data_IF_898351142267
#
_entry.id   IF_898351142267
#
_cell.length_a   1.000
_cell.length_b   1.000
_cell.length_c   1.000
_cell.angle_alpha   90.00
_cell.angle_beta   90.00
_cell.angle_gamma   90.00
#
_symmetry.space_group_name_H-M   'P 1'
#
loop_
_entity.id
_entity.type
_entity.pdbx_description
1 polymer ?
#
# COMPACT_ATOMS: atom_id res chain seq x y z
N UNK A 1 5.75 4.24 -5.12
CA UNK A 1 6.54 3.44 -3.79
C UNK A 1 7.77 2.44 -4.61
N UNK A 2 8.37 2.18 -4.35
CA UNK A 2 9.76 1.22 -4.50
C UNK A 2 9.86 -0.32 -4.44
N UNK A 3 10.42 -1.19 -4.50
CA UNK A 3 10.31 -2.72 -4.58
C UNK A 3 10.94 -2.65 -3.09
N UNK A 4 11.76 -1.92 -2.71
CA UNK A 4 12.08 -1.91 -1.10
C UNK A 4 10.87 -1.15 -0.09
N UNK A 5 10.20 -0.61 -0.25
CA UNK A 5 9.03 -0.18 0.27
C UNK A 5 8.00 -1.52 -0.14
N UNK A 6 7.63 -1.93 -1.08
CA UNK A 6 6.63 -2.93 -0.97
C UNK A 6 7.38 -4.01 -0.23
N UNK A 7 8.44 -4.84 -0.29
CA UNK A 7 9.37 -5.64 0.87
C UNK A 7 9.01 -4.99 2.58
N UNK A 8 9.03 -3.92 2.55
CA UNK A 8 8.95 -3.51 4.15
C UNK A 8 6.94 -3.25 4.10
N UNK A 9 6.30 -2.72 3.21
CA UNK A 9 4.79 -2.75 3.52
C UNK A 9 4.36 -4.66 3.51
N UNK A 10 4.83 -5.64 3.08
CA UNK A 10 4.72 -6.99 2.97
C UNK A 10 5.15 -7.51 4.00
N UNK A 11 6.44 -6.91 4.85
CA UNK A 11 6.89 -7.71 5.87
C UNK A 11 6.07 -7.34 7.32
N UNK A 12 5.91 -5.62 7.18
CA UNK A 12 4.42 -5.64 8.46
C UNK A 12 3.77 -6.08 8.15
N UNK A 13 3.23 -6.45 6.90
CA UNK A 13 1.51 -6.72 6.78
C UNK A 13 1.74 -8.68 7.64
N UNK A 14 2.78 -8.96 6.92
CA UNK A 14 2.92 -10.81 7.55
C UNK A 14 2.98 -10.65 9.18
N UNK A 15 3.40 -9.40 9.94
CA UNK A 15 3.94 -9.51 11.23
C UNK A 15 2.10 -9.60 11.85
N UNK A 16 1.01 -8.91 11.40
CA UNK A 16 0.27 -8.69 11.87
C UNK A 16 -0.82 -10.25 11.16
N UNK A 17 -0.43 -10.56 9.92
CA UNK A 17 -1.28 -12.20 9.57
C UNK A 17 0.04 -13.52 8.90
N UNK A 18 -0.07 -14.08 10.14
CA UNK A 18 1.33 -14.70 10.38
C UNK A 18 1.49 -15.80 9.72
N UNK A 19 -0.20 -16.28 8.72
CA UNK A 19 -0.26 -17.41 8.00
C UNK A 19 -0.07 -16.86 6.36
N UNK A 20 0.30 -15.64 6.62
CA UNK A 20 0.22 -15.18 4.63
C UNK A 20 1.67 -15.88 3.89
N UNK A 21 2.53 -15.75 4.76
CA UNK A 21 3.98 -15.82 4.05
C UNK A 21 4.98 -16.71 5.13
N UNK A 22 6.08 -17.37 4.94
CA UNK A 22 6.53 -18.12 5.73
C UNK A 22 7.60 -17.38 6.63
N UNK A 23 7.88 -17.28 7.65
CA UNK A 23 8.64 -16.21 8.50
C UNK A 23 10.42 -16.23 7.55
N UNK A 24 11.00 -15.26 7.41
CA UNK A 24 12.32 -15.04 6.64
C UNK A 24 12.56 -13.48 5.92
N UNK A 25 13.75 -13.40 5.55
CA UNK A 25 14.14 -11.94 4.93
C UNK A 25 13.59 -12.20 3.49
N UNK A 26 12.38 -11.24 3.34
CA UNK A 26 12.22 -10.71 1.95
C UNK A 26 13.40 -10.59 0.85
N UNK A 27 13.75 -10.70 -0.17
CA UNK A 27 15.05 -10.56 -0.76
C UNK A 27 14.58 -10.00 -2.62
N UNK A 28 13.44 -10.74 -3.28
CA UNK A 28 13.34 -10.56 -4.07
C UNK A 28 11.71 -9.97 -4.11
N UNK A 29 11.11 -9.26 -5.22
CA UNK A 29 9.65 -9.07 -5.37
C UNK A 29 9.73 -8.99 -7.42
N UNK A 30 8.73 -9.30 -7.77
CA UNK A 30 8.07 -9.55 -9.15
C UNK A 30 6.95 -9.36 -9.20
N UNK A 31 6.42 -8.04 -9.91
CA UNK A 31 4.53 -8.71 -10.51
C UNK A 31 4.92 -9.48 -11.18
N UNK A 32 3.59 -9.91 -10.97
CA UNK A 32 3.15 -11.15 -11.74
C UNK A 32 1.60 -10.75 -12.76
N UNK A 33 1.71 -11.27 -13.95
CA UNK A 33 0.55 -10.44 -14.80
C UNK A 33 -0.82 -10.64 -14.71
N UNK A 34 -1.36 -11.44 -13.67
CA UNK A 34 -3.05 -11.16 -13.09
C UNK A 34 -3.02 -10.26 -11.51
N UNK A 35 -1.85 -9.44 -11.79
CA UNK A 35 -1.62 -8.69 -10.27
C UNK A 35 -1.36 -9.37 -9.25
N UNK A 36 -1.00 -10.20 -9.05
CA UNK A 36 -0.24 -11.09 -7.77
C UNK A 36 1.14 -11.11 -7.75
N UNK A 37 1.94 -11.07 -6.70
CA UNK A 37 3.22 -10.78 -6.84
C UNK A 37 4.24 -11.37 -6.29
N UNK A 38 5.23 -12.39 -6.84
CA UNK A 38 6.40 -13.38 -6.78
C UNK A 38 6.72 -12.74 -5.41
N UNK A 39 7.29 -12.85 -4.34
CA UNK A 39 7.80 -13.13 -3.00
C UNK A 39 8.78 -14.08 -2.77
N UNK A 40 10.23 -13.73 -3.60
CA UNK A 40 11.26 -14.39 -2.62
C UNK A 40 11.76 -14.14 -1.38
N UNK A 41 12.00 -15.14 -0.29
CA UNK A 41 11.98 -15.42 1.04
C UNK A 41 13.05 -16.43 1.49
N UNK A 42 14.22 -15.91 1.44
CA UNK A 42 15.26 -15.93 2.73
C UNK A 42 14.98 -16.81 4.04
N UNK A 43 15.31 -18.44 3.96
CA UNK A 43 14.56 -18.60 5.36
C UNK A 43 15.72 -19.50 6.07
N UNK A 44 16.06 -18.84 7.70
CA UNK A 44 17.41 -19.66 8.66
C UNK A 44 16.65 -20.84 9.08
N UNK A 45 17.48 -21.75 9.07
CA UNK A 45 17.23 -23.42 9.56
C UNK A 45 18.27 -23.20 10.42
N UNK A 46 18.89 -23.06 11.65
CA UNK A 46 20.08 -23.50 12.09
C UNK A 46 21.22 -23.06 11.10
N UNK A 47 22.24 -23.81 10.87
CA UNK A 47 23.54 -23.43 9.88
C UNK A 47 22.38 -23.51 8.51
N UNK A 48 21.88 -24.16 8.13
CA UNK A 48 20.78 -23.99 6.77
C UNK A 48 20.17 -22.90 6.28
N UNK A 49 20.47 -22.50 5.09
CA UNK A 49 20.02 -21.20 4.65
C UNK A 49 18.83 -21.94 3.14
N UNK A 50 17.67 -21.59 3.32
CA UNK A 50 16.74 -22.07 1.99
C UNK A 50 15.83 -20.93 1.41
N UNK A 51 16.06 -20.64 0.44
CA UNK A 51 15.10 -19.90 -0.85
C UNK A 51 13.97 -20.57 -1.07
N UNK A 52 12.71 -19.42 -1.08
CA UNK A 52 11.87 -20.09 -1.67
C UNK A 52 10.88 -19.27 -2.31
N UNK A 53 10.32 -19.12 -3.33
CA UNK A 53 9.29 -17.96 -3.72
C UNK A 53 7.77 -18.49 -3.63
N UNK A 54 7.20 -17.71 -3.42
CA UNK A 54 5.61 -17.57 -2.78
C UNK A 54 4.85 -16.65 -3.71
N UNK A 55 3.92 -16.78 -4.34
CA UNK A 55 2.86 -15.97 -4.87
C UNK A 55 1.89 -15.68 -3.70
N UNK A 56 2.00 -14.30 -3.43
CA UNK A 56 1.53 -13.24 -3.20
C UNK A 56 -0.06 -12.75 -3.74
N UNK A 57 -1.28 -12.99 -3.12
CA UNK A 57 -2.43 -12.98 -4.06
C UNK A 57 -2.91 -11.46 -4.15
N UNK A 58 -3.08 -11.10 -5.04
CA UNK A 58 -3.66 -9.50 -5.48
C UNK A 58 -4.03 -8.81 -4.40
N UNK A 59 -5.15 -9.09 -3.93
CA UNK A 59 -5.97 -8.76 -2.36
C UNK A 59 -5.40 -8.20 -1.26
N UNK A 60 -4.25 -9.19 -0.87
CA UNK A 60 -3.22 -9.11 -0.12
C UNK A 60 -2.31 -8.32 -0.43
N UNK A 61 -1.76 -8.41 -1.41
CA UNK A 61 -0.83 -6.69 -1.97
C UNK A 61 -1.55 -5.44 -2.02
N UNK A 62 -3.08 -5.46 -1.84
CA UNK A 62 -3.67 -3.85 -1.68
C UNK A 62 -3.70 -3.81 -0.40
N UNK A 63 -4.39 -4.90 0.48
CA UNK A 63 -4.20 -4.74 1.93
C UNK A 63 -3.03 -4.36 2.69
N UNK A 64 -1.40 -5.11 2.08
CA UNK A 64 -0.56 -4.58 2.88
C UNK A 64 -0.19 -3.16 1.91
N UNK A 65 -0.17 -2.40 1.31
CA UNK A 65 0.13 -1.10 0.99
C UNK A 65 -1.33 -0.03 1.79
N UNK A 66 -2.27 -0.81 1.83
CA UNK A 66 -3.24 0.25 2.62
C UNK A 66 -2.96 0.72 3.68
N UNK A 67 -2.19 -0.64 4.41
CA UNK A 67 -1.70 -0.46 5.78
C UNK A 67 -0.88 0.21 5.90
N UNK A 68 0.47 -0.13 5.25
CA UNK A 68 1.30 0.86 5.28
C UNK A 68 1.34 2.39 5.12
N UNK A 69 0.34 2.72 3.82
CA UNK A 69 -0.65 3.93 4.19
C UNK A 69 -1.01 4.48 5.79
N UNK A 70 -1.27 3.58 6.08
CA UNK A 70 -2.38 3.79 7.61
C UNK A 70 -1.13 4.47 8.45
N UNK A 71 0.06 3.21 8.11
CA UNK A 71 1.34 3.44 9.64
C UNK A 71 1.91 4.42 9.35
N UNK A 72 1.80 5.02 7.83
CA UNK A 72 2.70 6.14 7.96
C UNK A 72 2.51 7.42 7.89
N UNK A 73 1.07 7.39 8.31
CA UNK A 73 -0.22 9.06 8.15
C UNK A 73 -0.06 9.11 7.01
N UNK A 74 -0.04 8.37 5.86
CA UNK A 74 -0.77 8.88 4.34
C UNK A 74 -2.16 8.27 4.82
N UNK A 75 -3.37 9.77 4.82
CA UNK A 75 -4.64 9.58 4.98
C UNK A 75 -5.13 8.55 3.72
N UNK A 76 -5.76 7.56 3.67
CA UNK A 76 -6.44 7.05 2.49
C UNK A 76 -7.69 7.23 2.38
N UNK A 77 -8.87 7.28 1.31
CA UNK A 77 -10.14 6.99 1.77
C UNK A 77 -10.75 5.77 2.12
N UNK A 78 -11.45 5.92 3.35
CA UNK A 78 -12.01 4.53 3.62
C UNK A 78 -12.45 3.25 2.63
N UNK A 79 -13.90 4.54 1.74
CA UNK A 79 -14.54 3.33 0.51
C UNK A 79 -13.65 3.78 -0.56
N UNK A 80 -14.28 3.31 -1.77
CA UNK A 80 -13.63 3.24 -3.07
C UNK A 80 -12.91 1.85 -3.49
N UNK A 81 -12.79 1.83 -4.55
CA UNK A 81 -12.26 0.27 -5.19
C UNK A 81 -10.62 1.04 -4.88
N UNK A 82 -10.00 -0.53 -4.66
CA UNK A 82 -8.60 -0.51 -4.38
C UNK A 82 -7.97 -1.28 -5.94
N UNK A 83 -6.95 -0.82 -6.02
CA UNK A 83 -6.07 -2.13 -6.95
C UNK A 83 -4.48 -1.42 -6.88
N UNK A 84 -3.75 -2.24 -7.26
CA UNK A 84 -2.28 -2.22 -7.10
C UNK A 84 -2.09 -2.45 -8.57
N UNK A 85 -0.84 -1.50 -9.26
CA UNK A 85 -0.59 -1.31 -10.34
C UNK A 85 1.27 -1.16 -10.41
N UNK A 86 2.16 -1.69 -11.08
CA UNK A 86 3.39 -1.91 -11.26
C UNK A 86 3.66 -1.32 -12.54
N UNK A 87 4.15 0.09 -12.85
CA UNK A 87 4.62 0.78 -13.27
C UNK A 87 6.00 0.37 -13.37
N UNK A 88 7.23 0.44 -14.76
CA UNK A 88 8.69 0.55 -14.69
C UNK A 88 9.19 0.40 -13.23
N UNK A 89 8.99 1.47 -12.55
CA UNK A 89 9.59 1.98 -11.70
C UNK A 89 8.82 2.02 -10.15
N UNK A 90 7.93 1.74 -9.76
CA UNK A 90 6.83 1.73 -9.04
C UNK A 90 5.85 1.12 -9.18
N UNK A 91 5.46 0.61 -8.07
CA UNK A 91 4.47 0.61 -7.38
C UNK A 91 3.44 1.12 -6.85
N UNK A 92 1.98 1.44 -8.08
CA UNK A 92 0.93 2.19 -7.72
C UNK A 92 0.05 1.82 -6.72
N UNK A 93 -0.82 2.26 -6.00
CA UNK A 93 -2.26 2.29 -5.21
C UNK A 93 -3.05 2.98 -5.63
N UNK A 94 -3.92 2.60 -6.45
CA UNK A 94 -5.08 3.16 -6.98
C UNK A 94 -6.26 3.20 -6.51
N UNK A 95 -6.68 4.42 -5.84
CA UNK A 95 -7.66 4.20 -5.56
C UNK A 95 -9.01 4.85 -6.13
N UNK A 96 -10.22 4.07 -6.25
CA UNK A 96 -11.26 4.96 -7.21
C UNK A 96 -12.13 4.89 -5.65
N UNK A 97 -12.41 6.09 -6.01
CA UNK A 97 -13.79 6.40 -5.08
C UNK A 97 -15.02 6.50 -5.83
N UNK A 98 -16.23 5.98 -5.22
CA UNK A 98 -17.34 6.00 -5.90
C UNK A 98 -17.99 7.65 -6.14
N UNK A 99 -19.08 7.81 -6.89
CA UNK A 99 -19.32 8.83 -7.42
C UNK A 99 -20.01 10.04 -6.13
N UNK A 100 -20.66 9.06 -5.25
CA UNK A 100 -21.34 9.69 -4.25
C UNK A 100 -19.66 10.45 -3.43
N UNK A 101 -19.34 9.50 -3.48
CA UNK A 101 -17.80 9.80 -1.93
C UNK A 101 -17.05 10.87 -3.18
N UNK A 102 -16.86 11.09 -4.29
CA UNK A 102 -16.06 11.92 -4.62
C UNK A 102 -16.97 12.99 -4.85
N UNK A 103 -17.85 13.45 -4.44
CA UNK A 103 -18.69 14.77 -4.03
C UNK A 103 -18.58 15.30 -2.76
N UNK A 104 -18.31 14.26 -2.17
CA UNK A 104 -18.14 14.15 -0.58
C UNK A 104 -16.80 15.30 -0.97
N UNK A 105 -16.16 14.53 -1.09
CA UNK A 105 -14.45 14.95 -0.81
C UNK A 105 -14.32 16.05 -1.96
N UNK A 106 -14.85 16.33 -2.98
CA UNK A 106 -14.32 17.40 -3.62
C UNK A 106 -14.92 18.88 -2.83
N UNK A 107 -16.29 18.99 -2.04
CA UNK A 107 -17.22 19.67 -1.03
C UNK A 107 -16.07 19.98 0.20
N UNK A 108 -15.50 18.71 0.79
CA UNK A 108 -14.58 19.22 1.56
C UNK A 108 -13.72 20.10 1.48
N UNK A 109 -12.86 19.94 0.36
CA UNK A 109 -11.75 20.72 -0.59
C UNK A 109 -11.72 21.82 -0.49
N UNK A 110 -12.61 22.22 -1.39
CA UNK A 110 -13.45 23.76 -1.80
C UNK A 110 -14.07 24.66 -0.11
N UNK A 111 -14.49 23.56 0.75
CA UNK A 111 -14.70 24.39 1.71
C UNK A 111 -13.41 24.46 2.76
N UNK A 112 -12.32 23.44 2.96
CA UNK A 112 -11.00 24.04 3.16
C UNK A 112 -10.39 24.78 2.86
N UNK A 113 -10.38 24.97 1.47
CA UNK A 113 -10.08 26.22 0.54
C UNK A 113 -10.57 27.82 0.78
N UNK A 114 -11.74 27.47 1.12
CA UNK A 114 -12.68 28.92 1.19
C UNK A 114 -12.24 29.12 2.42
N UNK A 115 -12.37 28.51 4.22
CA UNK A 115 -12.08 29.06 5.13
C UNK A 115 -10.24 29.01 4.90
N UNK A 116 -9.60 28.85 4.13
CA UNK A 116 -8.65 29.52 4.20
C UNK A 116 -8.01 30.56 3.55
N UNK A 117 -9.11 31.10 2.70
CA UNK A 117 -9.24 32.46 2.10
C UNK A 117 -9.37 33.73 3.27
N UNK A 118 -10.82 33.25 3.84
CA UNK A 118 -11.09 33.98 5.04
C UNK A 118 -10.15 34.47 5.98
N UNK A 119 -9.29 33.29 6.54
CA UNK A 119 -8.35 34.19 7.60
C UNK A 119 -7.35 34.41 6.95
N UNK A 120 -7.07 34.30 5.72
CA UNK A 120 -5.57 35.45 5.09
C UNK A 120 -6.49 36.81 5.03
N UNK A 121 -7.55 37.17 5.39
CA UNK A 121 -8.04 38.41 5.28
C UNK A 121 -8.12 39.54 6.15
N UNK A 122 -7.28 39.36 7.16
CA UNK A 122 -7.88 39.78 8.35
C UNK A 122 -6.49 40.15 9.17
N UNK A 123 -5.63 40.47 8.28
CA UNK A 123 -4.41 40.71 9.25
C UNK A 123 -4.22 42.18 7.74
N UNK A 124 -4.12 43.68 7.97
CA UNK A 124 -4.31 44.44 7.34
C UNK A 124 -4.57 45.66 8.17
#
# INVERSE_FOLDING_TARGET
MTDAELASAVDSFRRVRKDLLPPGTIHGIEAQKDGNVLIAIEMKFGPNVRNDSFILEHEFVVEALARFCIETNIVIPRGGAKKVLKSDKEWILEIRLKASEMAQHAAFTDAELAASVQTGIAAH
#
